data_IF_601810975760
#
_entry.id   IF_601810975760
#
_cell.length_a   1.000
_cell.length_b   1.000
_cell.length_c   1.000
_cell.angle_alpha   90.00
_cell.angle_beta   90.00
_cell.angle_gamma   90.00
#
_symmetry.space_group_name_H-M   'P 1'
#
loop_
_entity.id
_entity.type
_entity.pdbx_description
1 polymer ?
#
# COMPACT_ATOMS: atom_id res chain seq x y z
N UNK A 1 32.10 52.45 -20.17
CA UNK A 1 32.85 51.56 -21.20
C UNK A 1 34.21 53.17 -21.24
N UNK A 2 35.16 52.67 -20.04
CA UNK A 2 35.95 53.89 -19.77
C UNK A 2 37.73 53.28 -20.36
N UNK A 3 37.72 53.94 -21.51
CA UNK A 3 38.36 53.76 -22.41
C UNK A 3 39.97 55.33 -21.82
N UNK A 4 40.70 54.93 -21.19
CA UNK A 4 42.16 55.13 -20.58
C UNK A 4 42.91 55.48 -21.38
N UNK A 5 43.54 56.30 -22.28
CA UNK A 5 44.68 56.68 -23.31
C UNK A 5 45.67 57.07 -21.81
N UNK A 6 46.95 55.92 -21.79
CA UNK A 6 47.87 56.39 -21.55
C UNK A 6 49.45 56.27 -22.40
N UNK A 7 49.43 57.81 -22.02
CA UNK A 7 50.79 58.11 -22.84
C UNK A 7 51.91 58.07 -22.05
N UNK A 8 53.00 56.95 -22.31
CA UNK A 8 54.46 57.37 -21.54
C UNK A 8 54.80 57.77 -21.93
N UNK A 9 55.99 59.05 -21.32
CA UNK A 9 56.71 59.54 -22.07
C UNK A 9 58.47 58.62 -21.72
N UNK A 10 59.09 58.09 -22.59
CA UNK A 10 60.36 57.38 -22.50
C UNK A 10 61.28 58.37 -23.01
N UNK A 11 62.02 58.61 -22.24
CA UNK A 11 63.46 59.12 -22.45
C UNK A 11 64.35 58.64 -22.97
N UNK A 12 64.47 58.44 -24.44
CA UNK A 12 66.03 57.00 -24.80
C UNK A 12 67.28 57.95 -24.79
N UNK A 13 67.62 57.79 -23.90
CA UNK A 13 68.96 58.51 -23.37
C UNK A 13 69.98 58.01 -24.34
N UNK A 14 70.39 56.96 -25.56
CA UNK A 14 71.01 57.08 -26.26
C UNK A 14 70.61 57.25 -27.78
N UNK A 15 70.84 58.45 -28.23
CA UNK A 15 71.63 58.90 -29.22
C UNK A 15 70.91 60.43 -29.76
N UNK A 16 72.11 61.61 -29.45
CA UNK A 16 71.85 62.90 -30.07
C UNK A 16 72.37 62.71 -31.76
N UNK A 17 71.67 62.12 -32.33
CA UNK A 17 71.98 62.55 -34.25
C UNK A 17 71.39 63.94 -34.28
N UNK A 18 72.49 64.68 -33.96
CA UNK A 18 71.71 66.36 -34.40
C UNK A 18 71.85 66.60 -35.87
N UNK A 19 70.94 66.25 -36.48
CA UNK A 19 70.64 66.99 -38.14
C UNK A 19 70.52 68.10 -37.66
N UNK A 20 71.37 68.83 -39.37
CA UNK A 20 71.72 70.60 -39.04
C UNK A 20 70.75 71.63 -39.39
N UNK A 21 69.16 70.75 -39.18
CA UNK A 21 68.27 72.16 -39.07
C UNK A 21 67.43 71.73 -38.00
N UNK A 22 67.79 71.89 -36.30
CA UNK A 22 66.67 72.33 -35.60
C UNK A 22 65.41 71.66 -35.28
N UNK A 23 65.48 70.48 -35.76
CA UNK A 23 64.65 69.26 -35.23
C UNK A 23 64.43 68.49 -34.49
N UNK A 24 64.51 68.44 -33.43
CA UNK A 24 64.19 67.70 -32.27
C UNK A 24 63.25 66.31 -32.69
N UNK A 25 63.19 65.27 -33.04
CA UNK A 25 62.54 64.74 -33.53
C UNK A 25 61.80 63.48 -31.89
N UNK A 26 61.03 63.79 -31.58
CA UNK A 26 60.52 63.18 -30.26
C UNK A 26 59.72 61.96 -30.54
N UNK A 27 60.12 60.70 -30.70
CA UNK A 27 59.35 59.87 -31.02
C UNK A 27 58.47 59.19 -29.52
N UNK A 28 56.92 59.61 -30.19
CA UNK A 28 56.25 59.14 -28.49
C UNK A 28 55.12 57.37 -29.02
N UNK A 29 55.63 56.90 -28.25
CA UNK A 29 55.08 55.59 -28.34
C UNK A 29 53.65 55.79 -27.67
N UNK A 30 52.73 55.62 -28.43
CA UNK A 30 51.25 55.39 -27.71
C UNK A 30 50.88 54.26 -27.92
N UNK A 31 50.80 53.24 -26.29
CA UNK A 31 50.28 52.07 -26.44
C UNK A 31 48.98 51.99 -25.81
N UNK A 32 48.09 51.23 -26.73
CA UNK A 32 46.63 51.33 -26.63
C UNK A 32 46.25 49.90 -25.61
N UNK A 33 46.41 50.10 -23.81
CA UNK A 33 45.57 49.01 -23.55
C UNK A 33 44.75 48.55 -23.26
N UNK A 34 44.09 47.58 -24.51
CA UNK A 34 42.60 46.83 -24.39
C UNK A 34 42.83 46.23 -23.38
N UNK A 35 41.72 46.32 -22.40
CA UNK A 35 41.46 45.93 -21.45
C UNK A 35 40.36 44.62 -21.78
N UNK A 36 40.82 43.43 -21.95
CA UNK A 36 40.21 42.34 -22.30
C UNK A 36 38.65 42.48 -21.82
N UNK A 37 37.53 42.58 -22.83
CA UNK A 37 36.46 42.54 -22.93
C UNK A 37 35.86 41.19 -22.41
N UNK A 38 35.07 41.80 -21.16
CA UNK A 38 34.27 41.03 -20.18
C UNK A 38 33.34 40.12 -20.98
N UNK A 39 33.45 39.06 -21.38
CA UNK A 39 32.11 38.29 -21.74
C UNK A 39 30.77 38.46 -21.42
N UNK A 40 30.27 39.84 -22.34
CA UNK A 40 28.94 40.01 -22.47
C UNK A 40 27.84 38.41 -22.79
N UNK A 41 27.38 38.62 -21.50
CA UNK A 41 26.47 36.98 -22.29
C UNK A 41 25.33 37.82 -22.65
N UNK A 42 24.60 37.43 -23.81
CA UNK A 42 23.52 37.78 -24.68
C UNK A 42 22.46 37.25 -23.90
N UNK A 43 21.16 38.62 -23.62
CA UNK A 43 20.11 38.17 -22.51
C UNK A 43 19.07 37.29 -23.47
N UNK A 44 19.06 36.92 -24.70
CA UNK A 44 18.36 35.44 -25.30
C UNK A 44 18.99 34.69 -24.80
N UNK A 45 20.30 34.53 -24.43
CA UNK A 45 21.36 33.11 -23.93
C UNK A 45 20.61 33.03 -22.22
N UNK A 46 20.09 34.01 -21.48
CA UNK A 46 19.85 34.28 -20.29
C UNK A 46 18.14 33.71 -20.51
N UNK A 47 17.58 34.21 -20.93
CA UNK A 47 16.16 33.44 -21.42
C UNK A 47 16.13 32.20 -21.81
N UNK A 48 16.83 31.59 -22.20
CA UNK A 48 16.83 30.19 -22.98
C UNK A 48 17.20 29.07 -21.62
N UNK A 49 18.39 30.02 -20.90
CA UNK A 49 18.81 29.30 -19.55
C UNK A 49 17.79 28.74 -18.71
N UNK A 50 16.77 30.29 -18.56
CA UNK A 50 15.75 30.05 -17.69
C UNK A 50 14.95 29.46 -18.29
N UNK A 51 14.32 29.43 -19.67
CA UNK A 51 13.35 28.51 -20.24
C UNK A 51 13.34 27.15 -19.70
N UNK A 52 14.84 27.16 -19.78
CA UNK A 52 15.49 25.00 -19.87
C UNK A 52 15.28 24.62 -18.51
N UNK A 53 15.81 25.81 -17.47
CA UNK A 53 15.44 25.04 -16.18
C UNK A 53 14.18 24.58 -15.40
N UNK A 54 13.03 26.18 -16.30
CA UNK A 54 11.43 25.53 -15.78
C UNK A 54 11.39 24.38 -16.69
N UNK A 55 11.88 24.06 -17.60
CA UNK A 55 11.24 22.57 -18.47
C UNK A 55 11.67 21.40 -17.48
N UNK A 56 13.20 21.56 -16.77
CA UNK A 56 13.85 20.54 -16.02
C UNK A 56 12.97 20.46 -14.85
N UNK A 57 12.12 21.75 -14.40
CA UNK A 57 11.37 21.53 -13.19
C UNK A 57 10.08 21.24 -13.32
N UNK A 58 9.55 21.37 -14.47
CA UNK A 58 8.30 20.52 -15.02
C UNK A 58 8.60 18.93 -15.11
N UNK A 59 9.52 18.44 -15.39
CA UNK A 59 9.60 17.23 -15.98
C UNK A 59 9.93 16.47 -14.19
N UNK A 60 10.95 16.86 -13.59
CA UNK A 60 11.12 16.52 -12.09
C UNK A 60 9.74 16.44 -11.36
N UNK A 61 8.79 17.26 -11.66
CA UNK A 61 7.30 17.21 -11.22
C UNK A 61 6.46 16.21 -11.55
N UNK A 62 6.47 16.20 -12.95
CA UNK A 62 5.97 15.04 -13.93
C UNK A 62 6.13 13.47 -13.28
N UNK A 63 7.62 13.17 -13.15
CA UNK A 63 8.44 12.54 -12.56
C UNK A 63 7.98 11.68 -11.50
N UNK A 64 7.69 12.98 -10.57
CA UNK A 64 7.56 12.69 -9.12
C UNK A 64 5.75 12.01 -8.88
N UNK A 65 5.38 13.12 -10.22
CA UNK A 65 3.73 12.72 -9.76
C UNK A 65 3.40 11.24 -10.54
N UNK A 66 3.66 10.83 -11.31
CA UNK A 66 3.62 9.11 -12.53
C UNK A 66 4.42 8.15 -10.74
N UNK A 67 5.42 8.45 -10.03
CA UNK A 67 5.62 8.18 -9.04
C UNK A 67 4.69 7.52 -7.89
N UNK A 68 3.98 8.54 -7.81
CA UNK A 68 2.64 9.00 -6.71
C UNK A 68 1.53 7.65 -7.30
N UNK A 69 1.38 8.04 -8.73
CA UNK A 69 0.28 6.98 -9.67
C UNK A 69 0.47 5.57 -8.81
N UNK A 70 1.78 5.33 -9.52
CA UNK A 70 2.35 4.03 -9.59
C UNK A 70 2.02 3.01 -8.17
N UNK A 71 2.35 4.39 -6.83
CA UNK A 71 1.63 3.90 -5.39
C UNK A 71 0.31 3.57 -5.42
N UNK A 72 -0.21 4.29 -5.96
CA UNK A 72 -1.92 4.40 -5.94
C UNK A 72 -2.24 3.28 -6.84
N UNK A 73 -2.02 2.82 -7.88
CA UNK A 73 -2.33 1.50 -8.24
C UNK A 73 -2.15 0.72 -7.67
N UNK A 74 -0.59 -0.06 -7.38
CA UNK A 74 -0.15 -0.75 -6.01
C UNK A 74 -1.00 -1.04 -5.00
N UNK A 75 -1.69 0.19 -4.44
CA UNK A 75 -2.79 -0.24 -3.05
C UNK A 75 -3.78 -0.39 -3.74
N UNK A 76 -4.25 0.39 -5.10
CA UNK A 76 -5.88 -0.70 -5.44
C UNK A 76 -5.64 -1.95 -5.92
N UNK A 77 -4.39 -2.08 -6.60
CA UNK A 77 -4.47 -3.74 -6.77
C UNK A 77 -4.25 -4.79 -4.99
N UNK A 78 -3.30 -4.28 -4.53
CA UNK A 78 -3.91 -5.01 -2.86
C UNK A 78 -4.78 -4.66 -2.52
N UNK A 79 -6.22 -3.94 -2.71
CA UNK A 79 -7.29 -3.81 -2.14
C UNK A 79 -8.08 -4.63 -3.05
N UNK A 80 -7.75 -5.05 -3.83
CA UNK A 80 -8.51 -5.74 -4.77
C UNK A 80 -8.20 -7.35 -4.64
N UNK A 81 -7.11 -7.69 -4.18
CA UNK A 81 -6.63 -8.92 -3.76
C UNK A 81 -6.91 -9.64 -2.58
N UNK A 82 -7.14 -8.17 -1.39
CA UNK A 82 -8.10 -8.68 0.10
C UNK A 82 -9.68 -9.24 -0.37
N UNK A 83 -10.35 -8.01 -1.25
CA UNK A 83 -11.98 -8.23 -1.82
C UNK A 83 -11.66 -9.23 -2.34
N UNK A 84 -11.26 -9.98 -2.90
CA UNK A 84 -11.37 -11.37 -3.81
C UNK A 84 -11.26 -12.36 -2.79
N UNK A 85 -10.05 -12.51 -1.95
CA UNK A 85 -9.82 -13.63 -0.78
C UNK A 85 -10.86 -13.51 0.10
N UNK A 86 -11.79 -11.82 0.36
CA UNK A 86 -13.11 -12.08 1.53
C UNK A 86 -14.04 -12.84 0.79
N UNK A 87 -14.57 -12.45 -0.56
CA UNK A 87 -15.14 -12.88 -1.05
C UNK A 87 -15.32 -14.78 -1.75
N UNK A 88 -13.95 -15.38 -1.82
CA UNK A 88 -14.09 -16.68 -1.54
C UNK A 88 -14.17 -17.40 -0.44
N UNK A 89 -13.79 -17.07 0.33
CA UNK A 89 -13.93 -17.24 2.17
C UNK A 89 -15.49 -17.15 2.61
N UNK A 90 -16.56 -16.23 1.86
CA UNK A 90 -18.10 -15.82 2.30
C UNK A 90 -18.72 -17.09 1.51
N UNK A 91 -18.19 -17.33 0.18
CA UNK A 91 -18.78 -18.22 -0.59
C UNK A 91 -18.53 -19.63 -0.31
N UNK A 92 -17.32 -19.57 0.22
CA UNK A 92 -17.00 -20.81 0.91
C UNK A 92 -18.31 -21.17 2.48
N UNK A 93 -18.10 -20.16 2.96
CA UNK A 93 -18.94 -20.30 4.24
C UNK A 93 -20.59 -20.30 4.06
N UNK A 94 -21.28 -19.97 3.02
CA UNK A 94 -22.54 -19.76 2.54
C UNK A 94 -22.80 -21.09 1.31
N UNK A 95 -21.70 -21.85 1.20
CA UNK A 95 -22.03 -23.26 0.56
C UNK A 95 -22.10 -24.34 1.75
N UNK A 96 -20.98 -24.20 2.58
CA UNK A 96 -21.09 -25.16 3.97
C UNK A 96 -22.41 -24.82 4.48
N UNK A 97 -22.81 -23.51 4.66
CA UNK A 97 -24.33 -24.15 5.47
C UNK A 97 -25.65 -24.04 4.76
N UNK A 98 -25.28 -23.75 2.90
CA UNK A 98 -26.56 -24.50 2.42
C UNK A 98 -26.33 -26.37 2.42
N UNK A 99 -25.32 -27.03 2.69
CA UNK A 99 -25.33 -27.91 2.82
C UNK A 99 -25.54 -28.34 4.18
N UNK A 100 -25.63 -27.86 4.73
CA UNK A 100 -25.95 -28.15 6.34
C UNK A 100 -27.29 -28.28 6.46
N UNK A 101 -28.22 -26.80 5.79
CA UNK A 101 -29.76 -26.56 5.97
C UNK A 101 -30.34 -28.11 6.09
N UNK A 102 -30.66 -28.73 5.43
CA UNK A 102 -31.21 -30.06 5.13
C UNK A 102 -31.40 -30.96 6.14
N UNK A 103 -29.87 -30.87 7.24
CA UNK A 103 -29.85 -31.61 8.46
C UNK A 103 -30.62 -30.69 9.52
N UNK A 104 -30.29 -29.37 9.55
CA UNK A 104 -30.72 -28.68 10.54
C UNK A 104 -32.18 -28.75 10.42
N UNK A 105 -32.95 -28.91 9.84
CA UNK A 105 -34.29 -28.69 9.39
C UNK A 105 -34.74 -30.00 9.50
N UNK A 106 -34.19 -31.34 9.17
CA UNK A 106 -34.48 -32.91 9.98
C UNK A 106 -34.10 -32.62 11.52
N UNK A 107 -33.03 -32.54 11.97
CA UNK A 107 -33.20 -32.54 13.02
C UNK A 107 -33.94 -31.54 13.69
N UNK A 108 -35.05 -30.19 13.47
CA UNK A 108 -35.36 -29.50 14.06
C UNK A 108 -36.86 -30.42 13.89
N UNK A 109 -37.11 -31.04 12.97
CA UNK A 109 -38.43 -31.87 12.96
C UNK A 109 -38.50 -33.39 13.51
N UNK A 110 -37.23 -34.13 14.41
CA UNK A 110 -37.13 -34.69 14.97
C UNK A 110 -37.65 -34.68 16.55
N UNK A 111 -38.52 -35.87 16.51
CA UNK A 111 -39.41 -35.62 18.33
C UNK A 111 -38.08 -35.92 19.27
N UNK A 112 -38.21 -35.54 20.59
CA UNK A 112 -37.92 -35.45 21.60
C UNK A 112 -36.61 -36.59 21.42
N UNK A 113 -37.02 -37.94 21.19
CA UNK A 113 -36.20 -39.16 21.34
C UNK A 113 -36.06 -39.51 20.11
N UNK A 114 -36.09 -38.46 19.02
CA UNK A 114 -35.67 -38.48 17.56
C UNK A 114 -34.30 -38.78 17.77
N UNK A 115 -33.44 -39.54 16.55
CA UNK A 115 -31.94 -39.38 16.27
C UNK A 115 -31.63 -38.29 15.22
N UNK A 116 -30.71 -37.48 15.90
CA UNK A 116 -30.07 -36.12 15.77
C UNK A 116 -29.02 -36.58 14.62
N UNK A 117 -28.96 -35.69 14.22
CA UNK A 117 -28.25 -35.98 12.36
C UNK A 117 -26.75 -35.44 13.07
N UNK A 118 -25.39 -35.14 12.48
CA UNK A 118 -24.68 -34.33 12.66
C UNK A 118 -24.61 -33.44 11.41
N UNK A 119 -24.79 -32.31 11.44
CA UNK A 119 -24.64 -31.06 10.65
C UNK A 119 -23.19 -30.88 9.86
N UNK A 120 -22.10 -31.37 10.59
CA UNK A 120 -20.73 -30.05 10.26
C UNK A 120 -20.17 -31.62 9.62
N UNK A 121 -20.52 -32.83 9.26
CA UNK A 121 -19.99 -34.24 8.85
C UNK A 121 -21.07 -34.32 7.19
N UNK A 122 -21.38 -33.82 6.14
CA UNK A 122 -22.26 -33.79 5.00
C UNK A 122 -21.48 -34.90 4.21
N UNK A 123 -21.94 -36.16 3.89
CA UNK A 123 -20.89 -37.13 3.01
C UNK A 123 -22.35 -37.57 2.00
N UNK A 124 -21.49 -36.62 0.40
CA UNK A 124 -22.44 -37.44 -0.48
C UNK A 124 -24.70 -36.54 -0.39
N UNK A 125 -24.43 -35.45 0.75
CA UNK A 125 -25.63 -34.94 0.85
C UNK A 125 -26.12 -35.45 2.36
N UNK A 126 -25.59 -36.42 2.81
CA UNK A 126 -26.19 -37.22 4.08
C UNK A 126 -25.51 -37.10 4.94
N UNK A 127 -25.37 -36.63 6.18
CA UNK A 127 -25.23 -36.51 7.58
C UNK A 127 -25.08 -37.93 8.45
N UNK A 128 -24.36 -38.27 8.68
CA UNK A 128 -24.22 -39.40 9.91
C UNK A 128 -24.91 -38.85 10.72
N UNK A 129 -25.34 -40.46 11.72
CA UNK A 129 -26.19 -40.06 12.55
C UNK A 129 -25.36 -39.63 13.92
N UNK A 130 -25.42 -38.85 14.64
CA UNK A 130 -24.63 -37.90 16.27
C UNK A 130 -24.14 -39.41 17.53
N UNK A 131 -23.02 -39.46 17.36
CA UNK A 131 -22.23 -40.99 17.84
C UNK A 131 -21.67 -40.51 19.58
N UNK A 132 -21.45 -40.56 20.61
CA UNK A 132 -21.01 -40.13 21.61
C UNK A 132 -19.41 -39.50 21.72
N UNK A 133 -19.32 -38.57 22.29
CA UNK A 133 -19.71 -37.92 23.41
C UNK A 133 -20.93 -36.90 22.95
N UNK A 134 -21.16 -36.98 21.39
CA UNK A 134 -22.98 -36.02 21.11
C UNK A 134 -24.15 -36.44 21.51
N UNK A 135 -24.82 -35.66 21.73
CA UNK A 135 -26.02 -35.93 21.95
C UNK A 135 -27.04 -36.79 21.02
N UNK A 136 -27.40 -38.19 21.03
CA UNK A 136 -27.72 -38.71 20.18
C UNK A 136 -29.70 -38.61 19.90
N UNK A 137 -30.10 -37.94 20.84
CA UNK A 137 -31.64 -37.29 21.33
C UNK A 137 -31.78 -35.57 21.71
N UNK A 138 -32.76 -35.48 21.49
CA UNK A 138 -32.76 -33.85 22.27
C UNK A 138 -32.90 -33.94 23.59
N UNK A 139 -33.45 -35.53 23.86
CA UNK A 139 -33.93 -35.74 25.35
C UNK A 139 -32.29 -35.40 26.08
N UNK A 140 -31.61 -36.58 25.43
CA UNK A 140 -30.25 -36.65 26.01
C UNK A 140 -29.21 -35.08 25.88
N UNK A 141 -29.24 -34.33 25.21
CA UNK A 141 -29.17 -33.09 24.70
C UNK A 141 -29.71 -31.97 26.61
N UNK A 142 -30.69 -31.91 26.36
CA UNK A 142 -30.89 -31.74 27.95
C UNK A 142 -30.60 -32.07 28.88
N UNK A 143 -29.90 -33.01 29.02
CA UNK A 143 -29.41 -33.66 30.35
C UNK A 143 -27.89 -33.49 30.30
N UNK A 144 -27.46 -32.67 29.16
CA UNK A 144 -25.98 -32.69 29.30
C UNK A 144 -25.42 -31.76 29.98
N UNK A 145 -24.54 -31.98 31.29
CA UNK A 145 -23.83 -31.39 31.96
C UNK A 145 -22.66 -30.49 31.21
N UNK A 146 -22.15 -29.77 31.75
CA UNK A 146 -21.16 -28.38 31.07
C UNK A 146 -19.84 -28.86 30.19
N UNK A 147 -19.36 -30.43 31.49
CA UNK A 147 -18.30 -30.72 30.84
C UNK A 147 -18.67 -31.45 29.44
N UNK A 148 -19.88 -32.07 29.35
CA UNK A 148 -20.23 -33.11 28.13
C UNK A 148 -20.44 -31.83 27.32
N UNK A 149 -21.29 -31.07 27.32
CA UNK A 149 -21.13 -29.75 26.11
C UNK A 149 -20.14 -29.46 25.52
N UNK A 150 -18.77 -28.68 26.57
CA UNK A 150 -17.72 -28.98 25.85
C UNK A 150 -17.33 -30.35 24.94
N UNK A 151 -17.30 -31.45 25.57
CA UNK A 151 -17.01 -32.29 25.07
C UNK A 151 -17.35 -32.82 23.41
N UNK A 152 -18.75 -32.06 23.46
CA UNK A 152 -19.47 -32.54 22.13
C UNK A 152 -18.93 -31.00 21.64
N UNK A 153 -19.05 -29.90 21.84
CA UNK A 153 -18.26 -28.72 20.91
C UNK A 153 -17.61 -29.15 20.20
N UNK A 154 -16.37 -29.77 21.12
CA UNK A 154 -15.02 -30.34 20.72
C UNK A 154 -15.02 -31.33 19.98
N UNK A 155 -15.90 -32.71 19.67
CA UNK A 155 -16.11 -33.32 19.04
C UNK A 155 -16.96 -32.78 17.88
N UNK A 156 -17.95 -32.10 17.51
CA UNK A 156 -18.48 -31.32 16.05
C UNK A 156 -17.66 -30.61 15.50
N UNK A 157 -16.34 -29.97 16.21
CA UNK A 157 -15.33 -28.90 15.33
C UNK A 157 -16.01 -27.76 15.60
N UNK A 158 -16.96 -27.19 16.58
CA UNK A 158 -17.55 -25.94 16.86
C UNK A 158 -16.54 -25.29 17.43
N UNK A 159 -16.85 -23.55 17.52
CA UNK A 159 -15.77 -22.98 18.46
C UNK A 159 -15.92 -23.13 19.71
N UNK A 160 -15.27 -22.67 20.86
CA UNK A 160 -14.78 -23.31 21.80
C UNK A 160 -15.74 -22.63 23.13
N UNK A 161 -16.70 -23.46 23.44
CA UNK A 161 -17.57 -22.60 24.27
C UNK A 161 -17.20 -22.21 25.65
N UNK A 162 -17.67 -20.83 26.34
CA UNK A 162 -17.15 -19.93 27.21
C UNK A 162 -16.93 -20.82 28.52
N UNK A 163 -15.90 -21.03 28.93
CA UNK A 163 -15.42 -21.52 30.52
C UNK A 163 -16.34 -20.47 31.43
N UNK A 164 -17.02 -21.60 32.36
CA UNK A 164 -18.00 -20.59 33.46
C UNK A 164 -19.36 -20.46 33.06
N UNK A 165 -19.63 -20.95 31.84
CA UNK A 165 -21.01 -20.66 31.09
C UNK A 165 -21.75 -21.22 31.71
N UNK A 166 -23.24 -21.42 32.23
CA UNK A 166 -23.95 -22.14 32.76
C UNK A 166 -24.71 -23.64 31.61
N UNK A 167 -24.55 -24.32 32.33
CA UNK A 167 -24.91 -25.91 31.47
C UNK A 167 -26.07 -25.71 30.46
N UNK A 168 -26.90 -24.34 30.90
CA UNK A 168 -28.16 -23.99 30.39
C UNK A 168 -27.53 -23.63 28.70
N UNK A 169 -26.89 -22.46 29.23
CA UNK A 169 -26.11 -21.86 28.02
C UNK A 169 -25.91 -22.31 26.66
N UNK A 170 -24.34 -23.42 27.34
CA UNK A 170 -23.79 -24.51 26.50
C UNK A 170 -24.60 -25.37 25.83
N UNK A 171 -25.89 -25.32 26.29
CA UNK A 171 -26.81 -26.34 25.80
C UNK A 171 -27.17 -26.17 24.83
N UNK A 172 -27.96 -24.63 24.63
CA UNK A 172 -28.70 -23.54 23.76
C UNK A 172 -27.30 -23.43 22.60
N UNK A 173 -26.38 -23.24 22.57
CA UNK A 173 -25.45 -23.05 21.70
C UNK A 173 -25.07 -24.38 21.01
N UNK A 174 -25.29 -25.23 21.65
CA UNK A 174 -24.94 -26.78 20.99
C UNK A 174 -26.11 -27.22 20.47
N UNK A 175 -27.97 -26.67 20.86
CA UNK A 175 -29.08 -27.32 20.46
C UNK A 175 -28.48 -25.97 19.14
N UNK A 176 -28.53 -25.19 19.23
CA UNK A 176 -28.50 -24.10 17.56
C UNK A 176 -27.65 -24.38 16.63
N UNK A 177 -26.82 -25.07 17.15
CA UNK A 177 -25.61 -25.74 16.16
C UNK A 177 -25.98 -26.80 15.42
N UNK A 178 -26.89 -28.08 16.17
CA UNK A 178 -27.78 -28.85 15.93
C UNK A 178 -28.62 -28.51 15.01
N UNK A 179 -29.45 -27.43 15.10
CA UNK A 179 -30.65 -26.95 14.42
C UNK A 179 -31.94 -27.57 15.56
N UNK A 180 -31.43 -28.03 16.26
CA UNK A 180 -32.65 -28.05 17.52
C UNK A 180 -33.02 -26.89 18.68
N UNK A 181 -34.27 -26.44 19.01
CA UNK A 181 -34.54 -25.38 19.71
C UNK A 181 -35.08 -26.66 20.86
N UNK A 182 -34.57 -25.96 22.38
CA UNK A 182 -34.62 -26.67 24.28
C UNK A 182 -35.16 -25.32 24.17
N UNK A 183 -36.52 -25.59 24.58
CA UNK A 183 -37.41 -24.47 25.77
C UNK A 183 -37.63 -24.73 26.77
#
# INVERSE_FOLDING_TARGET
MEYGLIATKEVNPLQPAIDDIGAVSELYETSVVLSSPVPIVPLWAVNLQDAVNNMQAAVNNLEVSVGNLQVSVNNMQTTLNNIQGQIQQNAAEVREKFDQLPIIIANSQAGNHGALRNPTQVVNGWAPHLVPPNPQTRDELFLFTAPQCMASAAALGLPPLPQGALAQDMRRQLAKALGVTIE
#
